data_IF_211615842962
#
_entry.id   IF_211615842962
#
_cell.length_a   1.000
_cell.length_b   1.000
_cell.length_c   1.000
_cell.angle_alpha   90.00
_cell.angle_beta   90.00
_cell.angle_gamma   90.00
#
_symmetry.space_group_name_H-M   'P 1'
#
loop_
_entity.id
_entity.type
_entity.pdbx_description
1 polymer ?
#
# COMPACT_ATOMS: atom_id res chain seq x y z
N UNK A 1 -36.70 17.56 7.79
CA UNK A 1 -37.03 16.41 6.92
C UNK A 1 -35.54 15.94 6.71
N UNK A 2 -35.26 14.62 6.92
CA UNK A 2 -33.79 14.60 6.56
C UNK A 2 -33.58 14.54 5.40
N UNK A 3 -32.34 14.76 4.90
CA UNK A 3 -32.24 15.52 3.58
C UNK A 3 -31.33 13.47 3.06
N UNK A 4 -31.64 13.22 2.23
CA UNK A 4 -31.45 12.20 1.06
C UNK A 4 -29.97 12.19 0.76
N UNK A 5 -29.86 10.59 0.21
CA UNK A 5 -28.70 10.63 -0.32
C UNK A 5 -27.94 11.26 -1.57
N UNK A 6 -28.81 11.69 -2.69
CA UNK A 6 -28.66 12.68 -3.64
C UNK A 6 -27.81 14.04 -3.20
N UNK A 7 -29.00 14.19 -1.95
CA UNK A 7 -28.66 15.87 -1.22
C UNK A 7 -27.33 15.60 -0.40
N UNK A 8 -27.16 15.05 0.29
CA UNK A 8 -25.86 14.33 0.84
C UNK A 8 -24.81 14.38 -0.19
N UNK A 9 -24.54 13.65 -1.32
CA UNK A 9 -23.61 13.87 -2.45
C UNK A 9 -23.15 14.66 -2.55
N UNK A 10 -24.31 15.80 -3.29
CA UNK A 10 -23.50 17.00 -3.75
C UNK A 10 -23.80 17.71 -2.88
N UNK A 11 -24.06 18.07 -1.32
CA UNK A 11 -23.43 19.16 -0.64
C UNK A 11 -22.10 18.69 -0.45
N UNK A 12 -21.25 17.64 -0.42
CA UNK A 12 -20.75 17.42 0.24
C UNK A 12 -19.32 17.69 -0.95
N UNK A 13 -19.81 17.56 -2.22
CA UNK A 13 -18.91 17.72 -3.45
C UNK A 13 -18.98 19.11 -3.56
N UNK A 14 -19.89 19.89 -2.89
CA UNK A 14 -19.90 21.25 -3.04
C UNK A 14 -18.77 21.47 -2.15
N UNK A 15 -19.22 21.24 -1.06
CA UNK A 15 -18.08 21.50 0.20
C UNK A 15 -16.41 21.44 -0.15
N UNK A 16 -16.41 20.36 -1.14
CA UNK A 16 -15.38 19.85 -1.65
C UNK A 16 -14.55 21.08 -2.69
N UNK A 17 -15.13 21.66 -3.34
CA UNK A 17 -15.09 22.70 -4.38
C UNK A 17 -14.75 23.94 -3.45
N UNK A 18 -15.79 24.32 -2.58
CA UNK A 18 -15.46 25.25 -2.05
C UNK A 18 -14.15 25.25 -1.10
N UNK A 19 -13.49 24.34 -0.83
CA UNK A 19 -12.24 24.02 0.13
C UNK A 19 -11.17 23.97 -1.13
N UNK A 20 -11.71 24.22 -2.56
CA UNK A 20 -10.46 24.07 -3.39
C UNK A 20 -9.46 22.83 -3.71
N UNK A 21 -10.32 21.60 -2.67
CA UNK A 21 -9.98 20.54 -3.02
C UNK A 21 -10.10 19.83 -4.65
N UNK A 22 -8.87 19.37 -5.21
CA UNK A 22 -9.05 18.82 -6.32
C UNK A 22 -9.89 17.41 -6.48
N UNK A 23 -10.69 17.30 -7.27
CA UNK A 23 -11.66 16.35 -7.63
C UNK A 23 -10.96 15.20 -8.91
N UNK A 24 -10.02 15.83 -9.39
CA UNK A 24 -9.22 15.24 -10.15
C UNK A 24 -8.75 13.67 -9.91
N UNK A 25 -9.02 12.95 -10.27
CA UNK A 25 -8.52 11.33 -9.53
C UNK A 25 -9.82 11.20 -7.56
N UNK A 26 -10.44 11.75 -8.04
CA UNK A 26 -11.36 11.69 -6.47
C UNK A 26 -12.65 11.13 -6.58
N UNK A 27 -12.74 9.92 -6.63
CA UNK A 27 -14.28 9.04 -6.34
C UNK A 27 -15.33 8.39 -5.54
N UNK A 28 -16.55 9.00 -5.68
CA UNK A 28 -16.92 8.97 -4.67
C UNK A 28 -17.11 7.36 -4.27
N UNK A 29 -17.24 6.75 -2.95
CA UNK A 29 -17.04 6.02 -2.62
C UNK A 29 -18.05 5.00 -1.62
N UNK A 30 -18.30 5.91 -0.68
CA UNK A 30 -18.74 5.43 -0.08
C UNK A 30 -20.43 6.47 0.40
N UNK A 31 -21.27 5.88 0.59
CA UNK A 31 -22.20 7.27 1.36
C UNK A 31 -23.84 6.62 1.74
N UNK A 32 -23.53 7.03 3.29
CA UNK A 32 -24.81 6.52 4.02
C UNK A 32 -25.02 7.51 5.16
N UNK A 33 -26.14 6.93 5.44
CA UNK A 33 -26.50 7.85 7.20
C UNK A 33 -26.27 6.46 8.15
N UNK A 34 -25.65 7.26 9.29
CA UNK A 34 -25.07 6.34 10.06
C UNK A 34 -25.49 6.74 11.83
N UNK A 35 -26.57 5.93 12.82
CA UNK A 35 -26.36 7.05 14.02
C UNK A 35 -25.16 6.62 14.77
N UNK A 36 -25.17 8.30 15.04
CA UNK A 36 -23.87 8.87 15.91
C UNK A 36 -24.00 8.83 17.43
N UNK A 37 -25.24 9.41 18.06
CA UNK A 37 -25.85 8.72 19.13
C UNK A 37 -26.85 8.19 19.18
N UNK A 38 -27.57 7.88 20.57
CA UNK A 38 -28.97 7.04 21.04
C UNK A 38 -29.76 8.24 19.58
N UNK A 39 -30.15 9.83 20.21
CA UNK A 39 -30.98 10.43 19.16
C UNK A 39 -29.86 11.24 18.02
N UNK A 40 -29.34 10.62 17.78
CA UNK A 40 -28.61 11.31 16.64
C UNK A 40 -28.08 10.49 15.56
N UNK A 41 -28.46 10.63 13.68
CA UNK A 41 -28.21 10.52 12.98
C UNK A 41 -26.91 11.64 12.08
N UNK A 42 -26.04 10.83 11.51
CA UNK A 42 -24.95 11.50 10.41
C UNK A 42 -24.85 11.38 9.22
N UNK A 43 -25.00 12.28 8.10
CA UNK A 43 -24.30 11.37 6.99
C UNK A 43 -22.97 11.51 6.62
N UNK A 44 -22.47 10.34 6.23
CA UNK A 44 -21.14 10.04 6.06
C UNK A 44 -20.87 9.53 4.86
N UNK A 45 -20.09 10.59 3.90
CA UNK A 45 -20.11 10.70 2.25
C UNK A 45 -18.07 10.78 2.35
N UNK A 46 -18.16 9.72 1.61
CA UNK A 46 -15.81 9.20 1.42
C UNK A 46 -16.33 9.13 0.14
N UNK A 47 -14.67 9.77 0.39
CA UNK A 47 -14.08 9.62 -1.45
C UNK A 47 -12.71 9.31 -1.44
N UNK A 48 -12.41 8.21 -2.34
CA UNK A 48 -11.05 7.62 -2.42
C UNK A 48 -10.17 8.15 -3.45
N UNK A 49 -9.21 8.37 -3.21
CA UNK A 49 -8.25 8.83 -3.90
C UNK A 49 -8.06 7.38 -5.16
N UNK A 50 -7.84 7.64 -6.78
CA UNK A 50 -8.02 6.51 -7.50
C UNK A 50 -6.60 7.08 -8.70
N UNK A 51 -6.07 6.36 -9.10
CA UNK A 51 -4.75 6.44 -10.25
C UNK A 51 -4.93 5.25 -11.29
N UNK A 52 -4.84 5.75 -12.31
CA UNK A 52 -5.36 4.67 -13.22
C UNK A 52 -5.81 3.75 -12.91
N UNK A 53 -7.00 3.94 -12.73
CA UNK A 53 -8.31 3.02 -12.50
C UNK A 53 -7.69 2.02 -11.04
N UNK A 54 -7.23 2.45 -9.96
CA UNK A 54 -6.64 1.95 -8.78
C UNK A 54 -6.58 2.59 -7.81
N UNK A 55 -7.13 2.20 -6.85
CA UNK A 55 -7.63 2.92 -5.61
C UNK A 55 -6.50 3.50 -4.67
N UNK A 56 -6.26 4.29 -4.17
CA UNK A 56 -5.23 4.02 -2.70
C UNK A 56 -5.99 3.78 -1.61
N UNK A 57 -4.88 2.79 -0.72
CA UNK A 57 -5.61 1.90 -0.10
C UNK A 57 -5.98 2.70 1.48
N UNK A 58 -5.13 4.19 1.84
CA UNK A 58 -5.19 5.23 2.97
C UNK A 58 -5.63 6.61 2.45
N UNK A 59 -6.12 6.17 1.07
CA UNK A 59 -6.09 8.02 0.59
C UNK A 59 -7.52 8.29 0.18
N UNK A 60 -8.18 9.07 0.87
CA UNK A 60 -9.18 9.84 0.93
C UNK A 60 -9.95 10.79 1.13
N UNK A 61 -11.08 11.29 1.60
CA UNK A 61 -11.66 12.13 2.15
C UNK A 61 -12.89 11.88 2.90
N UNK A 62 -13.58 12.12 3.94
CA UNK A 62 -14.42 12.19 4.74
C UNK A 62 -15.09 13.66 4.81
N UNK A 63 -16.11 13.46 4.29
CA UNK A 63 -17.32 14.50 5.24
C UNK A 63 -18.14 14.21 5.68
N UNK A 64 -18.32 14.80 6.47
CA UNK A 64 -19.96 14.62 7.93
C UNK A 64 -20.47 15.70 7.52
N UNK A 65 -22.31 15.36 7.47
CA UNK A 65 -22.93 16.45 7.18
C UNK A 65 -24.14 15.88 7.91
N UNK A 66 -24.87 16.96 8.78
CA UNK A 66 -25.89 17.23 9.21
C UNK A 66 -27.15 16.70 8.87
N UNK A 67 -27.85 15.58 9.04
CA UNK A 67 -29.30 14.58 8.48
C UNK A 67 -30.28 15.62 7.97
N UNK A 68 -30.40 16.63 8.84
CA UNK A 68 -31.38 17.82 8.74
C UNK A 68 -31.33 18.67 7.48
N UNK A 69 -30.12 19.15 7.10
CA UNK A 69 -29.90 20.78 6.82
C UNK A 69 -28.96 20.63 5.55
N UNK A 70 -28.01 18.99 5.63
CA UNK A 70 -26.99 19.22 4.94
C UNK A 70 -25.65 20.03 5.23
N UNK A 71 -25.91 20.96 6.43
CA UNK A 71 -24.60 21.57 6.92
C UNK A 71 -23.52 20.71 7.29
N UNK A 72 -22.03 21.01 7.12
CA UNK A 72 -20.81 20.76 7.47
C UNK A 72 -20.22 20.16 8.95
N UNK A 73 -20.77 19.12 9.18
CA UNK A 73 -20.53 18.52 10.63
C UNK A 73 -18.73 18.29 11.03
N UNK A 74 -17.82 17.72 9.94
CA UNK A 74 -16.98 17.19 10.14
C UNK A 74 -16.30 16.75 8.96
N UNK A 75 -15.14 17.17 8.70
CA UNK A 75 -14.15 16.96 7.34
C UNK A 75 -12.53 16.19 8.04
N UNK A 76 -12.58 15.33 7.26
CA UNK A 76 -11.34 14.37 7.23
C UNK A 76 -10.89 14.41 5.69
N UNK A 77 -9.23 14.64 5.44
CA UNK A 77 -8.31 14.91 4.00
C UNK A 77 -7.30 14.27 4.13
N UNK A 78 -6.91 12.69 3.85
CA UNK A 78 -5.97 12.68 3.57
C UNK A 78 -5.18 12.00 1.94
N UNK A 79 -4.82 13.04 1.36
CA UNK A 79 -4.34 12.94 0.23
C UNK A 79 -2.58 13.14 -0.41
N UNK A 80 -1.57 12.84 0.61
CA UNK A 80 0.05 13.36 0.75
C UNK A 80 0.00 12.06 -0.05
N UNK A 81 -0.46 10.52 -0.10
CA UNK A 81 0.10 9.71 -0.99
C UNK A 81 1.20 10.19 -2.36
N UNK A 82 2.24 9.92 -2.42
CA UNK A 82 2.70 10.30 -3.67
C UNK A 82 1.57 9.52 -5.19
N UNK A 83 2.69 9.57 -6.28
CA UNK A 83 2.14 8.85 -7.65
C UNK A 83 2.56 7.54 -7.31
N UNK A 84 2.12 6.45 -8.11
CA UNK A 84 2.73 5.35 -7.81
C UNK A 84 3.95 5.02 -9.16
N UNK A 85 5.25 4.17 -8.69
CA UNK A 85 6.15 4.37 -10.20
C UNK A 85 5.81 3.75 -11.18
N UNK A 86 5.02 2.53 -10.95
CA UNK A 86 4.33 2.00 -11.97
C UNK A 86 2.81 1.33 -11.53
N UNK A 87 1.75 1.01 -12.58
CA UNK A 87 0.80 0.68 -12.51
C UNK A 87 0.75 -0.85 -13.22
N UNK A 88 2.03 -1.30 -13.43
CA UNK A 88 1.88 -2.45 -14.39
C UNK A 88 1.97 -4.09 -13.52
N UNK A 89 0.98 -4.62 -14.15
CA UNK A 89 0.45 -5.86 -13.25
C UNK A 89 0.83 -7.44 -13.64
N UNK A 90 2.13 -7.66 -13.18
CA UNK A 90 2.55 -8.81 -13.77
C UNK A 90 2.78 -10.05 -13.15
N UNK A 91 2.60 -9.81 -12.17
CA UNK A 91 1.95 -10.60 -10.56
C UNK A 91 0.71 -11.04 -10.49
N UNK A 92 0.12 -11.90 -10.80
CA UNK A 92 -1.32 -11.99 -10.58
C UNK A 92 -1.95 -12.13 -9.26
N UNK A 93 -3.29 -12.31 -8.73
CA UNK A 93 -3.58 -13.09 -7.46
C UNK A 93 -3.02 -14.21 -6.85
N UNK A 94 -3.25 -14.97 -7.62
CA UNK A 94 -2.57 -16.30 -7.09
C UNK A 94 -1.20 -16.38 -6.91
N UNK A 95 0.01 -15.14 -7.53
CA UNK A 95 1.25 -15.68 -7.41
C UNK A 95 1.76 -14.85 -6.17
N UNK A 96 1.06 -13.90 -6.11
CA UNK A 96 0.73 -12.40 -5.01
C UNK A 96 0.34 -13.35 -3.41
N UNK A 97 -0.56 -14.60 -3.40
CA UNK A 97 -0.73 -15.27 -2.31
C UNK A 97 0.36 -16.26 -1.90
N UNK A 98 0.68 -16.96 -2.83
CA UNK A 98 2.59 -17.70 -2.76
C UNK A 98 3.22 -16.73 -1.94
N UNK A 99 3.45 -15.76 -2.78
CA UNK A 99 4.29 -14.75 -2.30
C UNK A 99 4.38 -14.65 -0.76
N UNK A 100 3.26 -14.39 -0.33
CA UNK A 100 2.64 -13.58 0.72
C UNK A 100 2.94 -15.04 2.10
N UNK A 101 2.27 -16.06 1.26
CA UNK A 101 2.75 -17.72 2.17
C UNK A 101 4.23 -17.96 2.49
N UNK A 102 4.86 -17.79 1.37
CA UNK A 102 6.19 -17.98 1.40
C UNK A 102 6.75 -16.93 2.77
N UNK A 103 6.62 -15.62 2.62
CA UNK A 103 7.10 -14.99 3.54
C UNK A 103 6.31 -15.00 4.34
N UNK A 104 5.56 -15.40 4.81
CA UNK A 104 4.85 -15.74 6.48
C UNK A 104 5.63 -16.88 6.92
N UNK A 105 5.29 -18.10 5.89
CA UNK A 105 5.99 -19.24 5.97
C UNK A 105 7.17 -19.21 6.83
N UNK A 106 8.20 -18.44 6.05
CA UNK A 106 9.46 -18.09 6.46
C UNK A 106 9.60 -17.25 8.09
N UNK A 107 9.08 -16.54 8.40
CA UNK A 107 8.51 -16.22 9.79
C UNK A 107 7.94 -17.09 10.72
N UNK A 108 7.73 -18.18 10.37
CA UNK A 108 7.19 -19.23 11.32
C UNK A 108 5.90 -19.32 11.27
N UNK A 109 4.80 -18.81 10.29
CA UNK A 109 4.08 -18.46 10.37
C UNK A 109 3.42 -19.64 9.05
N UNK A 110 1.57 -20.23 9.24
CA UNK A 110 0.80 -20.87 8.45
C UNK A 110 -0.39 -19.65 8.51
N UNK A 111 -0.75 -19.35 7.23
CA UNK A 111 -1.70 -18.35 6.56
C UNK A 111 -2.85 -19.22 5.78
N UNK A 112 -3.98 -18.59 6.16
CA UNK A 112 -5.18 -19.58 5.32
C UNK A 112 -5.28 -19.09 3.82
N UNK A 113 -6.38 -19.08 3.08
CA UNK A 113 -6.56 -18.22 2.13
C UNK A 113 -7.12 -16.57 2.16
N UNK A 114 -7.09 -15.60 1.28
CA UNK A 114 -7.29 -14.12 2.15
C UNK A 114 -8.29 -14.17 2.12
N UNK A 115 -9.12 -13.47 3.32
CA UNK A 115 -10.17 -12.83 2.87
C UNK A 115 -10.40 -11.28 2.09
N UNK A 116 -9.31 -10.58 1.98
CA UNK A 116 -9.06 -9.55 1.06
C UNK A 116 -8.30 -9.87 0.05
N UNK A 117 -8.41 -9.69 -0.87
CA UNK A 117 -7.09 -9.41 -2.08
C UNK A 117 -7.67 -8.83 -3.13
N UNK A 118 -7.29 -7.49 -3.19
CA UNK A 118 -7.57 -6.39 -4.06
C UNK A 118 -5.98 -5.70 -4.43
N UNK A 119 -6.16 -4.64 -5.68
CA UNK A 119 -5.18 -4.12 -6.50
C UNK A 119 -5.37 -2.78 -5.43
N UNK A 120 -4.28 -2.40 -5.18
CA UNK A 120 -4.22 -0.80 -4.34
C UNK A 120 -2.87 -0.54 -4.63
N UNK A 121 -3.13 1.43 -4.16
CA UNK A 121 -1.64 1.59 -4.34
C UNK A 121 -1.65 1.88 -2.99
N UNK A 122 -0.64 1.72 -2.59
CA UNK A 122 0.09 1.67 -0.95
C UNK A 122 1.78 2.54 -0.85
N UNK A 123 1.92 2.89 0.56
CA UNK A 123 2.60 3.50 0.47
C UNK A 123 3.96 2.71 1.58
N UNK A 124 4.87 1.84 0.78
CA UNK A 124 5.56 1.11 1.48
C UNK A 124 5.91 1.12 2.78
N UNK A 125 5.92 0.37 3.71
CA UNK A 125 6.51 0.56 5.35
C UNK A 125 6.97 -1.04 5.68
N UNK A 126 7.84 -0.45 7.15
CA UNK A 126 8.43 -1.52 7.71
C UNK A 126 7.68 -1.71 8.70
N UNK A 127 6.49 -1.75 8.82
CA UNK A 127 5.17 -1.94 10.05
C UNK A 127 4.90 -3.41 10.39
N UNK A 128 5.25 -3.96 9.50
CA UNK A 128 5.50 -6.00 9.56
C UNK A 128 6.57 -6.12 10.63
N UNK A 129 7.87 -5.72 10.96
CA UNK A 129 9.03 -5.90 11.85
C UNK A 129 8.79 -5.85 13.43
N UNK A 130 8.05 -4.84 14.14
CA UNK A 130 7.89 -4.19 15.42
C UNK A 130 6.94 -3.55 15.91
N UNK A 131 6.93 -4.64 16.77
CA UNK A 131 5.24 -4.29 17.69
C UNK A 131 6.51 -4.56 19.25
N UNK A 132 7.44 -4.14 19.50
CA UNK A 132 8.04 -4.61 20.92
C UNK A 132 8.61 -2.78 21.39
N UNK A 133 8.70 -1.54 20.68
CA UNK A 133 9.14 -0.46 20.66
C UNK A 133 8.39 0.34 21.40
N UNK A 134 6.60 0.41 20.75
CA UNK A 134 6.30 1.53 20.44
C UNK A 134 6.52 3.15 19.30
N UNK A 135 7.74 2.38 18.73
CA UNK A 135 8.08 3.58 17.14
C UNK A 135 7.38 2.99 16.36
N UNK A 136 6.90 4.39 15.40
CA UNK A 136 5.85 3.81 14.55
C UNK A 136 6.54 3.87 13.31
N UNK A 137 6.71 3.03 12.61
CA UNK A 137 7.41 2.60 10.84
C UNK A 137 7.08 4.18 10.32
N UNK A 138 8.19 4.77 9.69
CA UNK A 138 7.84 6.28 8.83
C UNK A 138 7.32 5.17 7.21
N UNK A 139 6.40 5.57 6.91
CA UNK A 139 6.18 5.19 5.59
C UNK A 139 7.38 5.93 4.50
N UNK A 140 7.95 4.62 3.36
CA UNK A 140 8.57 5.49 2.68
C UNK A 140 7.99 6.59 1.47
N UNK A 141 8.86 7.43 1.09
CA UNK A 141 8.83 8.37 0.44
C UNK A 141 8.38 7.48 -1.25
N UNK A 142 8.02 6.94 -0.98
CA UNK A 142 6.99 6.28 -2.02
C UNK A 142 5.91 5.36 -2.70
N UNK A 143 5.41 5.46 -3.57
CA UNK A 143 3.78 4.72 -3.71
C UNK A 143 4.04 3.58 -4.80
N UNK A 144 3.69 2.41 -4.80
CA UNK A 144 3.15 1.38 -5.58
C UNK A 144 2.28 0.90 -5.32
N UNK A 145 1.81 0.16 -6.66
CA UNK A 145 0.65 -0.40 -6.45
C UNK A 145 0.66 -2.32 -6.63
N UNK A 146 0.07 -2.55 -5.52
CA UNK A 146 0.54 -3.83 -4.57
C UNK A 146 -0.96 -4.47 -4.35
N UNK A 147 -0.99 -5.90 -4.70
CA UNK A 147 -1.98 -6.51 -4.05
C UNK A 147 -2.19 -6.65 -2.73
N UNK A 148 -3.06 -6.00 -1.88
CA UNK A 148 -3.20 -5.93 -1.15
C UNK A 148 -4.11 -7.27 -0.04
N UNK A 149 -3.42 -8.37 0.66
CA UNK A 149 -3.81 -9.56 1.11
C UNK A 149 -4.08 -9.33 2.73
N UNK A 150 -5.64 -9.77 3.26
CA UNK A 150 -5.56 -9.89 4.37
C UNK A 150 -6.09 -11.31 4.72
N UNK A 151 -5.88 -11.74 6.02
CA UNK A 151 -5.98 -12.94 6.55
C UNK A 151 -6.75 -12.63 8.20
N UNK A 152 -7.66 -13.63 7.97
CA UNK A 152 -8.14 -14.17 9.75
C UNK A 152 -7.97 -15.03 10.25
N UNK A 153 -7.25 -16.37 10.10
CA UNK A 153 -6.82 -17.41 10.45
C UNK A 153 -5.32 -17.36 10.34
N UNK A 154 -4.60 -18.02 11.43
CA UNK A 154 -4.85 -18.25 12.79
C UNK A 154 -5.03 -16.48 14.20
N UNK A 155 -5.46 -16.10 13.56
CA UNK A 155 -5.16 -14.82 14.27
C UNK A 155 -5.86 -13.24 13.65
N UNK A 156 -6.35 -12.22 14.33
CA UNK A 156 -7.11 -11.34 14.19
C UNK A 156 -6.39 -11.06 12.13
N UNK A 157 -7.36 -9.66 11.94
CA UNK A 157 -6.84 -9.20 10.59
C UNK A 157 -5.12 -9.36 10.56
N UNK A 158 -4.54 -10.02 9.56
CA UNK A 158 -2.75 -9.82 9.24
C UNK A 158 -3.22 -9.33 7.51
N UNK A 159 -2.47 -8.38 7.43
CA UNK A 159 -2.36 -7.99 6.02
C UNK A 159 -0.99 -7.67 5.60
N UNK A 160 -0.98 -8.82 4.17
CA UNK A 160 0.27 -8.21 3.08
C UNK A 160 0.52 -8.16 2.24
N UNK A 161 1.20 -6.98 1.94
CA UNK A 161 1.48 -6.13 0.73
C UNK A 161 2.47 -6.78 -0.34
N UNK A 162 1.87 -7.57 -1.62
CA UNK A 162 2.85 -7.95 -2.44
C UNK A 162 2.88 -6.65 -3.66
N UNK A 163 4.02 -6.20 -4.21
CA UNK A 163 4.33 -5.42 -5.09
C UNK A 163 3.44 -6.25 -6.36
N UNK A 164 2.76 -5.57 -7.12
CA UNK A 164 1.93 -6.52 -8.12
C UNK A 164 2.81 -6.53 -9.40
N UNK A 165 4.26 -5.62 -9.40
CA UNK A 165 5.07 -5.99 -10.95
C UNK A 165 6.45 -7.03 -10.49
N UNK A 166 6.64 -6.91 -9.18
CA UNK A 166 7.71 -7.87 -9.21
C UNK A 166 7.49 -9.15 -7.82
N UNK A 167 6.34 -9.15 -7.26
CA UNK A 167 6.02 -9.69 -5.99
C UNK A 167 6.85 -10.00 -4.99
N UNK A 168 7.97 -9.04 -4.53
CA UNK A 168 8.21 -8.36 -3.42
C UNK A 168 7.32 -8.04 -2.24
N UNK A 169 7.37 -8.51 -0.83
CA UNK A 169 6.62 -7.95 0.19
C UNK A 169 6.84 -6.49 0.48
N UNK A 170 6.10 -5.52 -0.06
CA UNK A 170 6.28 -3.75 0.72
C UNK A 170 5.99 -3.09 1.92
N UNK A 171 5.04 -4.30 2.54
CA UNK A 171 4.50 -3.68 3.97
C UNK A 171 3.34 -4.26 4.30
N UNK A 172 2.24 -3.64 5.03
CA UNK A 172 1.55 -3.95 5.65
C UNK A 172 1.13 -3.92 7.46
N UNK A 173 0.16 -5.09 7.56
CA UNK A 173 -0.03 -4.70 8.89
C UNK A 173 -0.25 -6.24 9.29
N UNK A 174 0.63 -6.37 11.15
CA UNK A 174 0.74 -7.82 11.56
C UNK A 174 -0.75 -7.75 12.49
N UNK A 175 -1.60 -8.57 13.40
CA UNK A 175 -2.44 -9.10 14.33
C UNK A 175 -1.21 -8.71 15.59
N UNK A 176 -1.96 -8.20 16.77
CA UNK A 176 -1.37 -8.27 18.13
C UNK A 176 -1.43 -9.52 19.21
N UNK A 177 -2.04 -10.54 18.10
CA UNK A 177 -2.62 -11.70 19.08
C UNK A 177 -1.63 -12.94 18.40
N UNK A 178 -0.74 -11.82 17.05
CA UNK A 178 0.06 -13.27 16.52
C UNK A 178 1.88 -13.23 17.62
N UNK A 179 1.72 -13.79 18.13
CA UNK A 179 2.92 -14.18 18.85
C UNK A 179 4.70 -13.95 17.98
N UNK A 180 5.42 -13.47 18.78
CA UNK A 180 6.88 -13.03 17.75
C UNK A 180 7.59 -14.10 17.97
N UNK A 181 7.80 -14.72 16.82
CA UNK A 181 8.70 -15.13 16.61
C UNK A 181 10.05 -14.83 16.30
N UNK A 182 11.05 -14.85 16.81
CA UNK A 182 12.08 -13.87 16.63
C UNK A 182 12.54 -12.70 16.00
N UNK A 183 13.33 -12.21 16.14
CA UNK A 183 14.09 -10.97 15.46
C UNK A 183 14.47 -11.41 14.16
N UNK A 184 13.85 -10.28 13.30
CA UNK A 184 13.86 -10.61 11.63
C UNK A 184 14.13 -9.06 10.99
N UNK A 185 15.39 -9.15 10.58
CA UNK A 185 15.88 -7.83 10.29
C UNK A 185 15.19 -6.97 9.30
N UNK A 186 14.91 -5.81 8.89
CA UNK A 186 13.96 -5.04 8.12
C UNK A 186 15.26 -5.25 6.85
N UNK A 187 15.03 -5.93 5.28
CA UNK A 187 15.54 -5.42 4.27
C UNK A 187 15.99 -3.86 4.16
N UNK A 188 15.10 -3.24 5.11
CA UNK A 188 15.37 -1.56 4.77
C UNK A 188 16.33 -1.21 6.09
N UNK A 189 16.07 -1.88 7.32
CA UNK A 189 16.77 -1.30 8.65
C UNK A 189 18.07 -1.62 8.49
N UNK A 190 18.68 -1.12 7.65
CA UNK A 190 20.01 -0.87 7.19
C UNK A 190 20.31 1.26 7.64
N UNK A 191 20.11 1.40 8.29
CA UNK A 191 21.01 2.50 7.93
C UNK A 191 21.78 2.35 9.80
N UNK A 192 23.51 2.25 9.43
CA UNK A 192 24.71 2.85 10.14
C UNK A 192 24.98 2.16 11.29
N UNK A 193 26.12 1.01 11.26
CA UNK A 193 26.87 1.39 12.04
C UNK A 193 28.51 0.58 10.90
N UNK A 194 28.99 1.58 10.30
CA UNK A 194 30.86 1.18 10.25
C UNK A 194 31.13 2.49 10.24
N UNK A 195 32.28 2.39 10.89
CA UNK A 195 33.02 3.52 11.15
C UNK A 195 33.34 4.69 10.01
N UNK A 196 33.85 6.49 9.88
CA UNK A 196 34.30 6.81 9.63
C UNK A 196 35.65 6.75 9.96
N UNK A 197 36.30 5.98 8.67
CA UNK A 197 37.77 6.86 8.18
C UNK A 197 37.99 6.86 7.11
N UNK A 198 38.76 8.03 6.27
CA UNK A 198 38.85 8.83 4.82
C UNK A 198 39.12 7.46 4.25
N UNK A 199 38.82 7.53 2.65
CA UNK A 199 40.11 7.51 1.79
C UNK A 199 39.31 7.51 0.07
N UNK A 200 39.33 8.95 -0.75
CA UNK A 200 39.80 9.03 -1.47
C UNK A 200 38.85 7.89 -2.65
N UNK A 201 37.64 8.20 -3.45
CA UNK A 201 37.69 8.18 -5.27
C UNK A 201 36.79 6.88 -5.63
N UNK A 202 36.17 7.03 -5.70
CA UNK A 202 34.58 6.28 -6.10
C UNK A 202 34.89 4.80 -6.93
N UNK A 203 34.22 3.81 -7.04
CA UNK A 203 32.44 4.06 -7.49
C UNK A 203 32.16 2.85 -6.74
N UNK A 204 31.13 3.23 -5.97
CA UNK A 204 29.92 2.23 -5.75
C UNK A 204 29.24 1.74 -6.51
N UNK A 205 29.22 0.41 -7.62
CA UNK A 205 28.42 -0.33 -7.82
C UNK A 205 27.76 -1.21 -6.56
N UNK A 206 26.40 -1.60 -7.02
CA UNK A 206 25.77 -2.95 -6.30
C UNK A 206 25.61 -3.10 -4.37
N UNK A 207 24.51 -2.99 -4.35
CA UNK A 207 24.34 -4.48 -3.18
C UNK A 207 22.97 -4.23 -3.30
N UNK A 208 21.89 -4.99 -4.23
CA UNK A 208 21.23 -5.81 -4.29
C UNK A 208 21.03 -7.23 -3.28
N UNK A 209 20.13 -7.44 -2.48
CA UNK A 209 20.32 -8.31 -1.77
C UNK A 209 19.14 -8.30 -0.76
N UNK A 210 17.79 -9.12 -1.24
CA UNK A 210 17.56 -10.11 -1.39
C UNK A 210 16.24 -11.07 -2.35
N UNK A 211 16.91 -10.44 -3.28
CA UNK A 211 15.17 -10.45 -4.80
C UNK A 211 15.29 -11.66 -5.79
N UNK A 212 15.99 -12.50 -5.21
CA UNK A 212 16.29 -13.77 -6.40
C UNK A 212 15.19 -14.99 -6.01
N UNK A 213 14.23 -14.88 -4.74
CA UNK A 213 13.23 -16.25 -4.33
C UNK A 213 12.02 -16.20 -5.44
N UNK A 214 11.39 -15.27 -5.44
CA UNK A 214 10.00 -14.76 -6.56
C UNK A 214 10.25 -14.92 -7.84
N UNK A 215 11.42 -15.02 -8.44
CA UNK A 215 11.81 -15.54 -9.50
C UNK A 215 11.51 -17.04 -10.25
N UNK A 216 12.19 -17.69 -8.88
CA UNK A 216 11.87 -19.20 -9.00
C UNK A 216 10.63 -19.31 -9.12
N UNK A 217 9.79 -19.20 -8.16
CA UNK A 217 8.07 -19.50 -8.30
C UNK A 217 7.31 -19.48 -9.91
N UNK A 218 7.69 -17.78 -10.42
CA UNK A 218 6.98 -17.57 -11.54
C UNK A 218 7.58 -18.57 -13.12
N UNK A 219 9.29 -19.33 -12.49
CA UNK A 219 9.19 -20.19 -13.54
C UNK A 219 8.70 -21.77 -13.98
N UNK A 220 8.18 -22.01 -12.87
CA UNK A 220 7.68 -23.25 -13.10
C UNK A 220 6.07 -23.31 -13.40
N UNK A 221 5.73 -22.36 -14.36
CA UNK A 221 4.30 -22.14 -14.95
C UNK A 221 4.52 -22.22 -16.75
N UNK A 222 4.54 -23.54 -17.26
CA UNK A 222 4.71 -24.39 -18.00
C UNK A 222 3.84 -23.33 -19.38
N UNK A 223 4.44 -22.45 -19.90
CA UNK A 223 3.49 -22.41 -21.27
C UNK A 223 3.82 -20.66 -21.65
N UNK A 224 4.75 -20.32 -21.24
CA UNK A 224 5.38 -19.08 -22.28
C UNK A 224 6.88 -18.85 -23.16
N UNK A 225 6.33 -19.05 -24.16
CA UNK A 225 7.42 -18.87 -25.28
C UNK A 225 8.48 -18.06 -25.34
N UNK A 226 9.90 -18.17 -24.71
CA UNK A 226 10.96 -17.47 -25.64
C UNK A 226 11.22 -17.53 -26.38
N UNK A 227 11.21 -15.93 -27.04
CA UNK A 227 11.64 -15.49 -28.18
C UNK A 227 11.60 -13.77 -27.46
N UNK A 228 12.77 -12.64 -27.72
CA UNK A 228 13.90 -12.87 -28.22
C UNK A 228 14.51 -12.20 -26.68
N UNK A 229 16.03 -12.65 -26.51
CA UNK A 229 16.68 -12.20 -26.22
C UNK A 229 18.06 -11.57 -27.07
N UNK A 230 17.87 -10.61 -27.01
CA UNK A 230 19.27 -10.08 -28.27
C UNK A 230 19.26 -8.37 -27.50
N UNK A 231 20.14 -7.87 -26.91
CA UNK A 231 21.20 -7.20 -26.96
C UNK A 231 21.66 -5.79 -26.11
N UNK A 232 22.43 -6.49 -24.97
CA UNK A 232 23.89 -5.87 -24.53
C UNK A 232 23.60 -4.54 -25.28
N UNK A 233 24.45 -3.38 -24.73
CA UNK A 233 25.78 -2.52 -24.93
C UNK A 233 26.21 -1.74 -23.89
N UNK A 234 26.70 -1.91 -23.29
CA UNK A 234 27.79 -0.94 -21.85
C UNK A 234 28.35 -0.05 -23.19
N UNK A 235 28.67 1.36 -23.01
CA UNK A 235 29.30 2.06 -23.25
C UNK A 235 30.10 3.28 -22.59
N UNK A 236 30.61 2.71 -21.87
CA UNK A 236 31.64 3.63 -20.88
C UNK A 236 32.15 5.04 -21.72
N UNK A 237 32.22 6.13 -21.47
CA UNK A 237 32.79 7.33 -21.75
C UNK A 237 33.15 8.18 -21.01
N UNK A 238 34.12 8.45 -20.35
CA UNK A 238 34.87 9.79 -19.28
C UNK A 238 34.95 10.78 -20.57
N UNK A 239 34.69 12.04 -20.00
CA UNK A 239 35.57 13.62 -20.19
C UNK A 239 35.02 14.47 -19.46
N UNK A 240 35.51 14.72 -18.82
CA UNK A 240 36.69 16.24 -18.50
C UNK A 240 36.48 17.41 -19.09
N UNK A 241 35.06 18.29 -18.71
CA UNK A 241 35.91 19.16 -17.71
C UNK A 241 35.80 19.52 -16.46
#
# INVERSE_FOLDING_TARGET
MAIDKNTANKKAIGYLQAAGIPLDNIELYDSRSAQYSQDSYQWYVRFRRVYDGYPYYFSGILVILNPEDASLIGFGCNLSALKPLSTDVKVDKAAAVECARTYMAEMGYDISVPTFAELLIVQPDDYWEYIGTGDIAEPQDIAQLAWVLRFNAPWDVTEVWVDAENGNVLGGSRSKSMPVKGSISSPFASTAQVECMPQVGRPLAAKIVKGDLCKAVVSQISNLKRTDAAKCNFSARIKVD
#
